data_IF_095402583002
#
_entry.id   IF_095402583002
#
_cell.length_a   1.000
_cell.length_b   1.000
_cell.length_c   1.000
_cell.angle_alpha   90.00
_cell.angle_beta   90.00
_cell.angle_gamma   90.00
#
_symmetry.space_group_name_H-M   'P 1'
#
loop_
_entity.id
_entity.type
_entity.pdbx_description
1 polymer ?
#
# COMPACT_ATOMS: atom_id res chain seq x y z
N UNK A 1 21.83 29.82 -4.43
CA UNK A 1 21.77 28.69 -3.48
C UNK A 1 21.05 28.82 -2.41
N UNK A 2 20.21 29.35 -1.75
CA UNK A 2 18.96 29.23 -0.68
C UNK A 2 17.75 28.47 -0.76
N UNK A 3 17.43 28.82 -1.81
CA UNK A 3 16.32 27.40 -2.56
C UNK A 3 16.61 25.91 -2.28
N UNK A 4 18.12 25.83 -3.02
CA UNK A 4 18.64 24.39 -2.48
C UNK A 4 18.53 24.15 -0.81
N UNK A 5 19.04 25.37 -0.16
CA UNK A 5 18.90 24.89 1.57
C UNK A 5 17.85 25.15 1.91
N UNK A 6 16.78 25.47 1.72
CA UNK A 6 15.47 25.67 2.07
C UNK A 6 14.42 24.19 1.46
N UNK A 7 14.51 24.04 0.14
CA UNK A 7 14.12 22.74 -0.24
C UNK A 7 14.94 21.41 0.52
N UNK A 8 16.16 21.15 0.48
CA UNK A 8 16.99 20.33 1.59
C UNK A 8 16.40 20.19 3.18
N UNK A 9 16.20 21.38 3.66
CA UNK A 9 15.70 21.10 5.05
C UNK A 9 14.34 20.91 4.98
N UNK A 10 13.86 21.33 3.98
CA UNK A 10 12.05 20.36 4.09
C UNK A 10 11.99 19.04 3.58
N UNK A 11 13.15 18.54 2.60
CA UNK A 11 13.17 17.40 2.34
C UNK A 11 13.48 16.46 3.59
N UNK A 12 14.55 17.10 4.79
CA UNK A 12 14.97 15.94 5.60
C UNK A 12 14.23 16.15 6.40
N UNK A 13 13.42 17.41 7.00
CA UNK A 13 12.73 17.80 8.74
C UNK A 13 11.17 16.81 8.25
N UNK A 14 10.63 16.55 6.85
CA UNK A 14 9.78 16.08 6.33
C UNK A 14 9.49 14.87 6.07
N UNK A 15 10.25 14.79 4.93
CA UNK A 15 10.43 13.41 4.25
C UNK A 15 11.45 12.53 4.84
N UNK A 16 12.61 13.07 5.65
CA UNK A 16 13.82 12.04 6.23
C UNK A 16 13.14 11.73 7.70
N UNK A 17 11.89 12.21 8.63
CA UNK A 17 11.78 12.44 9.83
C UNK A 17 11.53 11.31 10.12
N UNK A 18 11.45 10.92 11.38
CA UNK A 18 11.65 9.58 12.40
C UNK A 18 10.39 8.56 11.65
N UNK A 19 9.56 9.59 11.81
CA UNK A 19 7.98 9.19 11.49
C UNK A 19 7.85 8.27 10.15
N UNK A 20 8.54 8.59 9.34
CA UNK A 20 8.52 7.55 8.14
C UNK A 20 9.07 6.12 8.80
N UNK A 21 9.61 5.78 9.78
CA UNK A 21 10.40 4.32 9.96
C UNK A 21 9.20 3.00 9.60
N UNK A 22 9.59 2.75 8.89
CA UNK A 22 8.25 1.45 9.03
C UNK A 22 8.89 0.25 9.85
N UNK A 23 8.33 0.16 10.75
CA UNK A 23 8.12 -0.72 11.80
C UNK A 23 7.74 -2.12 11.10
N UNK A 24 7.83 -3.56 10.84
CA UNK A 24 7.62 -4.15 10.55
C UNK A 24 7.59 -5.83 11.59
N UNK A 25 6.42 -6.56 11.78
CA UNK A 25 6.79 -7.35 12.10
C UNK A 25 6.56 -8.60 11.37
N UNK A 26 7.59 -9.88 11.50
CA UNK A 26 7.69 -10.73 9.93
C UNK A 26 6.57 -11.93 10.38
N UNK A 27 6.37 -12.96 10.13
CA UNK A 27 5.36 -13.74 10.46
C UNK A 27 5.56 -14.87 9.12
N UNK A 28 6.16 -16.01 9.76
CA UNK A 28 7.07 -17.20 8.54
C UNK A 28 8.06 -17.71 9.48
N UNK A 29 8.35 -18.74 8.80
CA UNK A 29 9.26 -20.03 9.12
C UNK A 29 10.92 -19.29 9.78
N UNK A 30 11.48 -19.83 10.54
CA UNK A 30 12.82 -19.47 11.29
C UNK A 30 13.91 -19.91 10.08
N UNK A 31 14.12 -20.30 9.50
CA UNK A 31 14.54 -20.91 8.10
C UNK A 31 14.84 -19.92 7.68
N UNK A 32 13.65 -18.93 7.64
CA UNK A 32 14.03 -17.86 6.11
C UNK A 32 13.81 -16.44 6.65
N UNK A 33 13.63 -16.03 7.92
CA UNK A 33 13.99 -14.53 8.67
C UNK A 33 15.07 -14.51 8.71
N UNK A 34 16.17 -15.19 8.77
CA UNK A 34 17.48 -14.69 8.70
C UNK A 34 17.75 -13.90 7.54
N UNK A 35 17.79 -14.69 6.19
CA UNK A 35 17.90 -14.01 5.22
C UNK A 35 17.26 -12.43 4.45
N UNK A 36 16.09 -12.80 5.30
CA UNK A 36 14.67 -11.76 4.95
C UNK A 36 15.22 -10.40 6.12
N UNK A 37 15.82 -11.09 7.34
CA UNK A 37 16.35 -9.61 8.18
C UNK A 37 17.86 -8.83 7.29
N UNK A 38 18.94 -9.66 6.93
CA UNK A 38 19.56 -9.40 6.17
C UNK A 38 19.52 -8.20 4.95
N UNK A 39 18.31 -9.18 4.31
CA UNK A 39 18.00 -8.67 3.01
C UNK A 39 17.68 -7.14 2.86
N UNK A 40 16.62 -6.97 4.30
CA UNK A 40 15.65 -5.40 4.56
C UNK A 40 16.77 -4.57 5.22
N UNK A 41 18.43 -5.41 5.98
CA UNK A 41 18.73 -4.17 6.77
C UNK A 41 20.06 -3.65 5.77
N UNK A 42 20.40 -4.10 4.63
CA UNK A 42 20.72 -4.01 3.76
C UNK A 42 20.50 -3.17 2.77
N UNK A 43 19.19 -3.10 2.38
CA UNK A 43 18.43 -2.50 0.87
C UNK A 43 17.74 -1.15 1.67
N UNK A 44 16.91 -1.12 3.21
CA UNK A 44 16.39 0.31 3.46
C UNK A 44 16.64 0.34 4.89
N UNK A 45 18.02 1.17 5.52
CA UNK A 45 18.06 1.47 6.65
C UNK A 45 16.83 2.18 7.83
N UNK A 46 16.31 2.66 6.81
CA UNK A 46 14.67 3.23 7.64
C UNK A 46 13.37 1.91 7.65
N UNK A 47 13.68 0.73 7.37
CA UNK A 47 13.19 -0.06 7.43
C UNK A 47 13.65 -1.41 9.13
N UNK A 48 12.71 -1.09 9.86
CA UNK A 48 13.14 -1.93 10.75
C UNK A 48 12.58 -3.33 11.08
N UNK A 49 12.86 -4.59 11.48
CA UNK A 49 12.41 -5.42 11.80
C UNK A 49 12.02 -5.43 13.36
N UNK A 50 10.87 -5.42 14.35
CA UNK A 50 10.76 -5.15 15.38
C UNK A 50 11.38 -7.10 15.88
N UNK A 51 10.49 -7.69 15.08
CA UNK A 51 10.51 -9.16 15.79
C UNK A 51 9.99 -10.02 14.56
N UNK A 52 9.57 -11.47 15.44
CA UNK A 52 9.24 -12.15 14.06
C UNK A 52 7.83 -13.21 15.34
N UNK A 53 7.10 -14.16 14.76
CA UNK A 53 6.42 -14.66 14.93
C UNK A 53 6.69 -15.81 14.21
N UNK A 54 6.84 -17.04 14.69
CA UNK A 54 7.16 -18.47 13.66
C UNK A 54 5.65 -19.00 13.96
N UNK A 55 5.64 -19.28 12.49
CA UNK A 55 4.46 -20.19 12.14
C UNK A 55 4.64 -21.99 12.13
N UNK A 56 5.93 -22.16 12.29
CA UNK A 56 6.17 -23.62 12.41
C UNK A 56 5.31 -24.00 13.37
N UNK A 57 4.53 -25.11 13.57
CA UNK A 57 3.91 -26.07 13.79
C UNK A 57 4.84 -26.97 14.62
N UNK A 58 5.81 -27.66 14.12
CA UNK A 58 7.18 -28.61 14.81
C UNK A 58 8.18 -27.17 15.13
N UNK A 59 8.39 -27.42 16.02
CA UNK A 59 9.26 -26.82 17.15
C UNK A 59 10.38 -27.80 17.01
N UNK A 60 11.20 -27.33 15.46
CA UNK A 60 12.52 -28.12 15.28
C UNK A 60 13.41 -27.17 16.66
N UNK A 61 14.17 -27.94 17.29
CA UNK A 61 15.37 -27.51 18.62
C UNK A 61 15.93 -26.65 18.48
N UNK A 62 15.40 -25.57 18.99
CA UNK A 62 16.63 -24.57 19.40
C UNK A 62 17.39 -23.62 17.86
N UNK A 63 16.75 -23.42 16.84
CA UNK A 63 17.37 -22.27 16.40
C UNK A 63 16.95 -20.74 17.13
N UNK A 64 18.33 -20.53 17.43
CA UNK A 64 18.35 -19.59 18.62
C UNK A 64 18.82 -18.32 17.29
N UNK A 65 17.47 -17.47 16.44
CA UNK A 65 17.83 -16.29 15.83
C UNK A 65 18.26 -15.56 16.62
N UNK A 66 19.79 -14.94 16.55
CA UNK A 66 19.99 -13.93 16.92
C UNK A 66 19.79 -12.40 16.74
N UNK A 67 19.33 -12.24 15.66
CA UNK A 67 18.86 -10.72 14.94
C UNK A 67 17.57 -9.98 14.94
N UNK A 68 16.86 -11.22 15.86
CA UNK A 68 15.31 -10.22 15.99
C UNK A 68 14.79 -10.69 17.10
N UNK A 69 13.33 -10.21 17.72
CA UNK A 69 12.56 -10.84 18.92
C UNK A 69 11.80 -11.70 18.46
N UNK A 70 12.06 -13.23 18.83
CA UNK A 70 10.48 -14.34 18.87
C UNK A 70 9.53 -13.76 19.60
N UNK A 71 8.54 -13.39 19.60
CA UNK A 71 7.01 -13.16 20.02
C UNK A 71 5.95 -14.74 19.84
N UNK A 72 4.93 -14.73 20.57
CA UNK A 72 4.16 -15.47 20.76
C UNK A 72 2.76 -15.63 19.61
N UNK A 73 2.92 -16.49 19.37
CA UNK A 73 1.34 -16.47 18.12
C UNK A 73 0.23 -15.57 18.46
N UNK A 74 -0.15 -15.63 19.97
CA UNK A 74 -1.17 -15.28 20.62
C UNK A 74 -1.16 -13.89 20.88
N UNK A 75 -0.22 -13.65 21.02
CA UNK A 75 0.48 -11.70 21.45
C UNK A 75 0.95 -10.50 20.05
N UNK A 76 -0.07 -11.35 18.97
CA UNK A 76 0.03 -10.26 17.84
C UNK A 76 -0.63 -8.95 18.14
N UNK A 77 -1.98 -9.07 18.19
CA UNK A 77 -2.41 -7.49 18.68
C UNK A 77 -1.27 -6.64 20.09
N UNK A 78 -1.07 -7.18 21.15
CA UNK A 78 -0.56 -6.70 22.05
C UNK A 78 1.00 -5.90 21.38
N UNK A 79 1.94 -7.16 20.86
CA UNK A 79 2.78 -6.34 20.00
C UNK A 79 2.95 -5.30 19.18
N UNK A 80 1.55 -5.38 18.04
CA UNK A 80 1.58 -4.37 17.51
C UNK A 80 1.31 -3.34 17.73
N UNK A 81 0.32 -2.91 19.32
CA UNK A 81 0.23 -1.93 20.10
C UNK A 81 1.65 -1.10 20.73
N UNK A 82 2.09 -2.29 21.12
CA UNK A 82 3.39 -1.69 22.66
C UNK A 82 4.41 -1.51 21.59
N UNK A 83 5.06 -2.02 20.66
CA UNK A 83 6.02 -2.03 19.72
C UNK A 83 5.77 -0.61 18.18
N UNK A 84 4.26 -0.18 18.73
CA UNK A 84 4.09 0.36 17.04
C UNK A 84 4.16 -0.18 15.91
N UNK A 85 3.73 -1.39 15.47
CA UNK A 85 4.00 -2.34 14.56
C UNK A 85 3.51 -1.06 13.05
N UNK A 86 4.04 -0.97 12.51
CA UNK A 86 2.97 -0.43 11.03
C UNK A 86 2.82 -1.41 9.77
N UNK A 87 3.65 -2.16 9.91
CA UNK A 87 2.91 -3.68 9.02
C UNK A 87 2.95 -4.86 9.57
N UNK A 88 2.62 -5.86 8.98
CA UNK A 88 2.49 -7.18 9.03
C UNK A 88 3.14 -8.22 7.61
N UNK A 89 4.64 -8.55 7.67
CA UNK A 89 5.34 -8.99 6.30
C UNK A 89 5.05 -10.53 6.96
N UNK A 90 4.81 -11.12 5.53
CA UNK A 90 4.42 -12.58 6.01
C UNK A 90 5.77 -13.45 4.99
N UNK A 91 6.17 -14.10 5.27
CA UNK A 91 7.52 -14.52 4.93
C UNK A 91 7.33 -16.52 5.75
N UNK A 92 5.94 -17.07 4.54
CA UNK A 92 5.81 -18.29 4.48
C UNK A 92 6.40 -18.97 3.31
N UNK A 93 6.95 -19.33 2.54
CA UNK A 93 7.23 -20.56 1.49
C UNK A 93 6.45 -21.36 0.94
N UNK A 94 5.87 -21.71 1.79
CA UNK A 94 4.19 -22.80 1.46
C UNK A 94 3.51 -22.09 1.99
N UNK A 95 2.05 -22.19 1.36
CA UNK A 95 1.03 -21.80 1.56
C UNK A 95 0.04 -22.70 2.17
N UNK A 96 0.45 -23.71 2.06
CA UNK A 96 0.17 -24.98 2.21
C UNK A 96 0.57 -25.76 3.67
N UNK A 97 1.40 -25.12 4.28
CA UNK A 97 2.68 -25.39 5.33
C UNK A 97 1.70 -24.52 6.35
N UNK A 98 0.61 -24.64 7.10
CA UNK A 98 0.69 -24.24 7.98
C UNK A 98 0.52 -23.00 8.75
N UNK A 99 -0.06 -21.96 8.49
CA UNK A 99 -0.51 -21.27 9.78
C UNK A 99 -1.02 -21.68 10.61
N UNK A 100 -0.67 -21.93 12.21
CA UNK A 100 -1.32 -21.91 12.89
C UNK A 100 -3.12 -21.05 13.09
N UNK A 101 -4.00 -22.28 12.60
CA UNK A 101 -5.35 -21.52 12.53
C UNK A 101 -5.60 -19.85 13.60
N UNK A 102 -5.16 -19.84 14.69
CA UNK A 102 -4.99 -18.68 15.36
C UNK A 102 -4.77 -17.24 14.60
N UNK A 103 -3.18 -17.30 13.98
CA UNK A 103 -2.64 -16.70 13.04
C UNK A 103 -2.97 -16.31 12.60
N UNK A 104 -3.52 -17.18 11.51
CA UNK A 104 -4.46 -17.07 10.33
C UNK A 104 -5.69 -16.48 10.71
N UNK A 105 -6.37 -16.36 11.87
CA UNK A 105 -7.69 -15.21 12.18
C UNK A 105 -7.54 -14.44 12.37
N UNK A 106 -5.92 -14.18 13.11
CA UNK A 106 -5.61 -12.79 13.93
C UNK A 106 -5.12 -12.18 12.67
N UNK A 107 -5.02 -12.08 11.49
CA UNK A 107 -3.86 -11.79 9.91
C UNK A 107 -5.85 -11.31 9.36
N UNK A 108 -6.45 -12.08 9.00
CA UNK A 108 -8.12 -12.44 8.90
C UNK A 108 -8.65 -11.02 9.35
N UNK A 109 -8.44 -10.92 10.45
CA UNK A 109 -9.48 -10.18 11.36
C UNK A 109 -8.48 -8.42 11.13
N UNK A 110 -7.01 -8.66 11.15
CA UNK A 110 -6.24 -7.32 10.76
C UNK A 110 -6.21 -6.73 9.53
N UNK A 111 -6.61 -7.38 8.40
CA UNK A 111 -6.70 -7.44 6.99
C UNK A 111 -7.88 -6.51 7.01
N UNK A 112 -8.99 -7.27 7.54
CA UNK A 112 -10.74 -6.32 7.70
C UNK A 112 -10.40 -5.31 8.01
N UNK A 113 -9.83 -5.17 9.43
CA UNK A 113 -9.71 -3.75 9.99
C UNK A 113 -8.83 -2.82 9.15
N UNK A 114 -8.42 -2.84 7.96
CA UNK A 114 -7.73 -2.14 7.26
C UNK A 114 -6.55 -2.05 7.57
N UNK A 115 -5.57 -2.99 8.71
CA UNK A 115 -3.85 -3.20 9.02
C UNK A 115 -3.15 -3.59 7.43
N UNK A 116 -2.39 -3.01 7.31
CA UNK A 116 -1.56 -3.40 6.37
C UNK A 116 -0.76 -4.50 6.52
N UNK A 117 -0.56 -5.58 5.48
CA UNK A 117 -0.34 -7.11 5.72
C UNK A 117 0.06 -7.30 4.01
N UNK A 118 1.57 -7.61 3.73
CA UNK A 118 2.20 -7.94 2.98
C UNK A 118 2.68 -8.96 2.67
N UNK A 119 3.27 -9.19 1.78
CA UNK A 119 4.09 -10.40 1.37
C UNK A 119 5.82 -10.06 1.19
N UNK A 120 6.59 -10.80 1.84
CA UNK A 120 7.76 -10.87 1.86
C UNK A 120 8.12 -10.29 0.26
N UNK A 121 8.11 -11.09 -0.80
CA UNK A 121 8.22 -10.61 -2.13
C UNK A 121 7.78 -9.22 -2.58
N UNK A 122 7.07 -8.81 -2.26
CA UNK A 122 5.91 -7.19 -2.34
C UNK A 122 6.96 -6.45 -1.80
N UNK A 123 7.34 -6.77 -0.17
CA UNK A 123 7.72 -5.76 0.39
C UNK A 123 8.85 -5.49 -0.03
N UNK A 124 9.91 -6.66 -0.62
CA UNK A 124 11.27 -6.56 -0.86
C UNK A 124 11.18 -5.87 -2.66
N UNK A 125 10.59 -6.15 -3.27
CA UNK A 125 10.42 -5.33 -4.52
C UNK A 125 9.84 -3.99 -4.41
N UNK A 126 9.01 -3.57 -3.89
CA UNK A 126 8.91 -2.42 -3.18
C UNK A 126 9.94 -1.34 -2.80
N UNK A 127 10.54 -2.19 -1.84
CA UNK A 127 12.09 -1.61 -1.32
C UNK A 127 12.98 -1.27 -2.33
N UNK A 128 13.27 -2.40 -2.90
CA UNK A 128 14.57 -2.36 -3.72
C UNK A 128 14.43 -2.52 -5.56
N UNK A 129 12.94 -2.05 -6.18
CA UNK A 129 13.00 -2.32 -6.99
C UNK A 129 13.04 -3.29 -8.05
N UNK A 130 13.47 -4.70 -7.32
CA UNK A 130 13.75 -5.90 -8.15
C UNK A 130 13.02 -6.69 -7.75
N UNK A 131 12.99 -8.07 -8.31
CA UNK A 131 12.26 -9.60 -8.25
C UNK A 131 13.21 -10.37 -7.13
N UNK A 132 12.90 -10.92 -5.98
CA UNK A 132 13.79 -11.76 -4.74
C UNK A 132 13.57 -13.21 -5.56
N UNK A 133 14.39 -13.68 -6.87
CA UNK A 133 14.26 -14.47 -7.46
C UNK A 133 14.77 -16.21 -6.99
N UNK A 134 15.08 -15.76 -5.69
CA UNK A 134 15.41 -16.87 -4.52
C UNK A 134 13.74 -17.53 -4.06
N UNK A 135 12.82 -16.61 -4.07
CA UNK A 135 11.58 -16.38 -3.74
C UNK A 135 10.63 -16.71 -5.19
N UNK A 136 10.42 -16.51 -5.72
CA UNK A 136 9.67 -16.71 -7.58
C UNK A 136 9.05 -17.47 -7.94
N UNK A 137 10.09 -19.04 -7.06
CA UNK A 137 9.36 -20.37 -7.19
C UNK A 137 8.55 -20.44 -7.99
N UNK A 138 7.03 -21.46 -7.55
CA UNK A 138 6.33 -21.97 -8.50
C UNK A 138 5.67 -20.89 -9.10
N UNK A 139 5.10 -19.28 -8.66
CA UNK A 139 4.30 -18.38 -8.88
C UNK A 139 4.86 -17.52 -9.91
N UNK A 140 5.75 -17.75 -10.83
CA UNK A 140 6.28 -16.78 -11.18
C UNK A 140 4.93 -15.68 -12.43
N UNK A 141 3.98 -16.32 -12.16
CA UNK A 141 3.21 -15.49 -13.16
C UNK A 141 2.64 -14.79 -12.28
N UNK A 142 2.90 -14.14 -11.29
CA UNK A 142 2.62 -13.26 -10.26
C UNK A 142 3.70 -11.67 -10.59
N UNK A 143 4.61 -11.77 -10.95
CA UNK A 143 5.61 -11.19 -11.27
C UNK A 143 5.53 -10.77 -12.73
N UNK A 144 4.33 -11.08 -13.83
CA UNK A 144 4.36 -10.41 -14.84
C UNK A 144 3.89 -9.02 -14.79
N UNK A 145 3.88 -7.74 -15.58
CA UNK A 145 3.29 -6.52 -16.04
C UNK A 145 1.92 -6.68 -15.72
N UNK A 146 0.95 -7.48 -15.52
CA UNK A 146 -0.31 -7.42 -15.20
C UNK A 146 -0.42 -5.89 -13.93
N UNK A 147 -1.07 -5.03 -14.97
CA UNK A 147 -1.52 -3.58 -14.32
C UNK A 147 -1.81 -3.54 -12.46
N UNK A 148 -0.55 -2.99 -12.06
CA UNK A 148 -0.07 -2.92 -10.73
C UNK A 148 -1.01 -1.71 -10.79
N UNK A 149 -2.34 -1.17 -10.35
CA UNK A 149 -2.98 -0.57 -9.34
C UNK A 149 -1.89 -0.07 -8.37
N UNK A 150 -0.72 1.27 -8.72
CA UNK A 150 -0.14 1.84 -7.78
C UNK A 150 -1.05 3.10 -7.15
N UNK A 151 -1.38 2.37 -5.81
CA UNK A 151 -2.52 3.11 -4.88
C UNK A 151 -1.79 4.28 -4.16
N UNK A 152 -0.96 5.49 -4.70
CA UNK A 152 -0.55 6.44 -4.17
C UNK A 152 -0.98 7.32 -4.33
N UNK A 153 -1.76 7.30 -2.64
CA UNK A 153 -2.80 8.59 -1.59
C UNK A 153 -2.10 10.02 -2.28
N UNK A 154 -0.91 10.31 -2.07
CA UNK A 154 -0.32 11.55 -2.62
C UNK A 154 -0.81 11.64 -3.76
N UNK A 155 -0.82 10.85 -4.43
CA UNK A 155 -0.97 11.53 -6.58
C UNK A 155 -2.51 11.18 -6.47
N UNK A 156 -3.27 10.45 -6.17
CA UNK A 156 -4.73 10.74 -5.84
C UNK A 156 -5.03 12.02 -5.14
N UNK A 157 -4.68 12.62 -4.08
CA UNK A 157 -4.58 13.71 -3.53
C UNK A 157 -4.60 15.02 -4.89
N UNK A 158 -3.52 15.50 -5.21
CA UNK A 158 -2.90 15.93 -5.99
C UNK A 158 -3.70 16.01 -7.31
N UNK A 159 -4.08 15.01 -7.68
CA UNK A 159 -5.09 14.51 -8.85
C UNK A 159 -6.37 15.17 -9.07
N UNK A 160 -7.01 14.67 -7.34
CA UNK A 160 -8.34 15.44 -7.20
C UNK A 160 -8.28 16.78 -6.90
N UNK A 161 -7.23 17.74 -6.53
CA UNK A 161 -6.85 19.33 -6.32
C UNK A 161 -6.81 19.62 -7.97
N UNK A 162 -6.49 19.18 -8.85
CA UNK A 162 -6.29 19.55 -9.96
C UNK A 162 -7.73 19.40 -10.85
N UNK A 163 -8.29 18.45 -10.62
CA UNK A 163 -9.41 18.34 -11.28
C UNK A 163 -10.68 19.05 -10.73
N UNK A 164 -10.67 19.29 -9.68
CA UNK A 164 -11.49 20.57 -9.00
C UNK A 164 -10.76 21.57 -9.67
N UNK A 165 -10.05 21.80 -9.09
CA UNK A 165 -9.40 23.02 -10.04
C UNK A 165 -9.96 23.29 -11.53
N UNK A 166 -9.42 22.95 -12.25
CA UNK A 166 -9.60 23.34 -13.69
C UNK A 166 -11.72 22.67 -13.97
N UNK A 167 -11.89 21.90 -12.85
CA UNK A 167 -13.80 21.59 -13.29
C UNK A 167 -14.29 23.34 -12.85
N UNK A 168 -13.92 23.70 -11.63
CA UNK A 168 -14.22 24.86 -11.46
C UNK A 168 -13.84 26.24 -12.49
N UNK A 169 -12.48 26.56 -13.08
CA UNK A 169 -12.35 27.68 -14.25
C UNK A 169 -13.53 26.85 -15.39
N UNK A 170 -13.41 25.62 -15.30
CA UNK A 170 -14.26 25.39 -17.15
C UNK A 170 -15.94 25.68 -16.26
N UNK A 171 -16.56 25.37 -14.90
CA UNK A 171 -17.60 26.08 -15.09
C UNK A 171 -17.89 27.33 -14.83
N UNK A 172 -17.18 28.14 -14.65
CA UNK A 172 -16.62 29.95 -15.05
C UNK A 172 -17.03 29.85 -16.29
N UNK A 173 -15.58 29.45 -16.89
CA UNK A 173 -15.90 29.66 -18.32
C UNK A 173 -16.98 29.30 -19.06
N UNK A 174 -17.46 27.99 -18.95
CA UNK A 174 -19.39 27.96 -19.48
C UNK A 174 -20.34 28.72 -19.40
N UNK A 175 -20.23 28.98 -17.80
CA UNK A 175 -21.68 30.21 -17.46
C UNK A 175 -21.42 31.30 -18.31
N UNK A 176 -19.76 31.94 -18.44
CA UNK A 176 -19.95 33.53 -19.52
C UNK A 176 -20.09 32.86 -21.07
N UNK A 177 -20.22 31.55 -21.11
CA UNK A 177 -20.73 31.47 -22.84
C UNK A 177 -22.15 30.91 -22.84
N UNK A 178 -22.97 30.29 -21.84
CA UNK A 178 -23.57 29.86 -21.76
C UNK A 178 -24.92 30.33 -22.31
N UNK A 179 -25.21 31.78 -22.06
CA UNK A 179 -25.97 32.54 -23.18
C UNK A 179 -26.55 32.24 -24.46
N UNK A 180 -24.85 32.58 -24.97
CA UNK A 180 -24.14 32.46 -26.32
C UNK A 180 -24.76 31.46 -26.94
N UNK A 181 -24.48 29.84 -26.10
CA UNK A 181 -24.70 28.66 -26.24
C UNK A 181 -26.38 28.80 -26.37
N UNK A 182 -27.29 29.13 -25.25
CA UNK A 182 -28.76 29.46 -24.81
C UNK A 182 -29.16 29.88 -26.82
N UNK A 183 -28.87 30.86 -26.56
CA UNK A 183 -29.80 31.83 -27.77
C UNK A 183 -29.25 30.90 -29.46
N UNK A 184 -27.78 30.02 -29.43
CA UNK A 184 -27.56 29.69 -30.64
C UNK A 184 -28.25 27.96 -30.85
N UNK A 185 -28.70 27.42 -29.46
CA UNK A 185 -29.39 26.48 -29.35
C UNK A 185 -30.90 26.77 -29.66
N UNK A 186 -31.55 27.84 -29.15
CA UNK A 186 -32.64 28.11 -29.68
C UNK A 186 -33.66 28.44 -31.05
N UNK A 187 -32.38 28.44 -31.84
CA UNK A 187 -32.11 28.93 -33.30
C UNK A 187 -32.02 27.50 -34.45
N UNK A 188 -31.27 26.70 -33.71
CA UNK A 188 -30.66 25.48 -34.47
C UNK A 188 -31.53 24.14 -33.87
N UNK A 189 -32.19 24.21 -32.67
CA UNK A 189 -32.83 23.34 -32.17
C UNK A 189 -33.99 23.54 -30.86
N UNK A 190 -34.78 22.40 -31.12
CA UNK A 190 -35.97 22.72 -30.23
C UNK A 190 -36.07 22.07 -29.20
N UNK A 191 -34.74 21.33 -28.94
CA UNK A 191 -34.75 20.33 -27.67
C UNK A 191 -34.02 21.17 -26.73
N UNK A 192 -34.13 20.36 -25.25
CA UNK A 192 -33.06 20.52 -24.25
C UNK A 192 -31.53 20.85 -24.01
N UNK A 193 -31.27 22.03 -23.63
CA UNK A 193 -29.69 22.45 -23.45
C UNK A 193 -29.04 21.27 -22.92
N UNK A 194 -29.44 20.57 -21.71
CA UNK A 194 -28.81 19.48 -21.50
C UNK A 194 -29.44 17.89 -21.58
N UNK A 195 -28.11 17.41 -21.75
CA UNK A 195 -28.56 16.00 -21.97
C UNK A 195 -28.48 15.41 -20.95
N UNK A 196 -29.04 14.32 -20.49
CA UNK A 196 -29.17 13.34 -19.37
C UNK A 196 -28.74 11.95 -19.95
N UNK A 197 -27.83 11.22 -19.53
CA UNK A 197 -27.67 10.05 -19.42
C UNK A 197 -27.38 8.80 -18.25
N UNK A 198 -27.74 7.76 -18.45
CA UNK A 198 -27.42 6.66 -17.18
C UNK A 198 -25.92 6.19 -17.46
N UNK A 199 -25.26 5.62 -16.51
CA UNK A 199 -23.29 5.44 -16.71
C UNK A 199 -23.54 4.45 -15.03
N UNK A 200 -22.66 3.73 -15.61
CA UNK A 200 -22.21 2.84 -14.49
C UNK A 200 -21.05 3.47 -13.51
N UNK A 201 -21.44 3.47 -12.50
CA UNK A 201 -20.34 4.14 -11.69
C UNK A 201 -19.36 3.24 -10.31
N UNK A 202 -18.84 3.61 -9.97
CA UNK A 202 -18.16 2.58 -8.79
C UNK A 202 -18.93 1.45 -8.06
N UNK A 203 -17.87 0.34 -8.40
CA UNK A 203 -18.97 -0.81 -8.06
C UNK A 203 -19.93 -0.87 -8.59
N UNK A 204 -20.43 -0.47 -10.17
CA UNK A 204 -21.57 -0.85 -10.49
C UNK A 204 -22.67 -0.62 -10.34
N UNK A 205 -23.11 0.53 -9.53
CA UNK A 205 -23.91 1.40 -9.00
C UNK A 205 -23.82 2.50 -10.24
N UNK A 206 -25.47 2.33 -10.78
CA UNK A 206 -25.76 3.42 -11.78
C UNK A 206 -25.80 5.05 -11.15
N UNK A 207 -25.23 5.90 -12.06
CA UNK A 207 -25.87 7.21 -11.79
C UNK A 207 -26.19 7.46 -13.04
N UNK A 208 -26.82 9.04 -13.21
CA UNK A 208 -27.32 9.79 -13.97
C UNK A 208 -26.24 11.25 -14.43
N UNK A 209 -25.42 11.26 -15.38
CA UNK A 209 -24.91 12.45 -15.98
C UNK A 209 -26.12 13.16 -16.51
#
# INVERSE_FOLDING_TARGET
MSALFVWRWFYVTFITSPRFHKKALIVGEISSIQSIVEAFKNSDPNYKIVGFINCETKQVDNIKFTGAREFSPTEIHQVIKDENISEIVIASYDSDSITPPEIYRDLITLLESGFPIKEYTQAYEEMTQRVPVQFVGKDFYKYFPFSRSNHNKLYLFFRRIFDVSISVIGLVVSLVFLPLIFIGNLIGNRGSLFYTQERIGKNGVPFRL
#
